data_IF_795160116188
#
_entry.id   IF_795160116188
#
_cell.length_a   1.000
_cell.length_b   1.000
_cell.length_c   1.000
_cell.angle_alpha   90.00
_cell.angle_beta   90.00
_cell.angle_gamma   90.00
#
_symmetry.space_group_name_H-M   'P 1'
#
loop_
_entity.id
_entity.type
_entity.pdbx_description
1 polymer ?
#
# COMPACT_ATOMS: atom_id res chain seq x y z
N UNK A 1 -4.45 34.38 17.96
CA UNK A 1 -5.55 33.80 17.93
C UNK A 1 -5.51 32.57 17.15
N UNK A 2 -5.44 31.57 17.06
CA UNK A 2 -5.52 30.24 16.30
C UNK A 2 -7.01 30.14 16.42
N UNK A 3 -7.92 30.34 15.50
CA UNK A 3 -9.37 29.98 15.86
C UNK A 3 -9.54 28.51 15.93
N UNK A 4 -10.37 28.45 17.02
CA UNK A 4 -10.71 26.58 17.10
C UNK A 4 -11.25 26.11 16.09
N UNK A 5 -10.71 25.57 14.94
CA UNK A 5 -11.30 24.55 13.90
C UNK A 5 -12.35 23.67 14.67
N UNK A 6 -13.86 24.37 14.42
CA UNK A 6 -14.72 23.64 14.89
C UNK A 6 -14.94 21.94 13.66
N UNK A 7 -14.60 21.23 14.95
CA UNK A 7 -14.76 19.87 14.48
C UNK A 7 -16.29 19.60 14.16
N UNK A 8 -16.47 19.28 12.89
CA UNK A 8 -18.07 18.62 12.86
C UNK A 8 -18.09 16.97 12.67
N UNK A 9 -18.94 16.78 13.54
CA UNK A 9 -19.07 14.91 13.05
C UNK A 9 -19.73 14.69 11.61
N UNK A 10 -19.06 13.88 10.82
CA UNK A 10 -19.28 13.60 9.83
C UNK A 10 -19.91 12.01 9.74
N UNK A 11 -20.65 11.61 10.14
CA UNK A 11 -21.03 10.32 10.25
C UNK A 11 -21.14 9.93 9.08
N UNK A 12 -21.63 10.23 7.48
CA UNK A 12 -21.91 9.83 6.72
C UNK A 12 -20.74 9.81 5.92
N UNK A 13 -20.19 10.66 5.89
CA UNK A 13 -18.81 10.65 5.38
C UNK A 13 -17.33 9.58 5.32
N UNK A 14 -17.84 9.29 6.88
CA UNK A 14 -17.14 7.83 7.77
C UNK A 14 -17.40 6.76 6.72
N UNK A 15 -18.51 6.64 6.13
CA UNK A 15 -18.56 5.44 4.87
C UNK A 15 -18.65 5.80 3.77
N UNK A 16 -19.23 7.28 3.19
CA UNK A 16 -18.98 7.49 2.07
C UNK A 16 -17.88 8.12 1.42
N UNK A 17 -16.91 8.92 2.29
CA UNK A 17 -15.65 9.67 1.63
C UNK A 17 -14.26 8.63 1.46
N UNK A 18 -13.92 8.85 0.61
CA UNK A 18 -12.92 7.60 0.08
C UNK A 18 -11.44 9.03 0.34
N UNK A 19 -10.43 8.14 0.88
CA UNK A 19 -9.04 8.55 1.04
C UNK A 19 -7.88 7.53 0.70
N UNK A 20 -7.06 7.78 -0.02
CA UNK A 20 -5.92 6.94 -0.07
C UNK A 20 -4.98 7.41 1.00
N UNK A 21 -4.90 5.83 1.75
CA UNK A 21 -4.31 5.34 2.89
C UNK A 21 -3.14 5.60 3.20
N UNK A 22 -2.38 5.61 2.10
CA UNK A 22 -0.64 5.88 2.39
C UNK A 22 -0.25 4.96 3.10
N UNK A 23 0.62 4.84 4.12
CA UNK A 23 1.47 3.87 4.62
C UNK A 23 0.24 3.21 5.73
N UNK A 24 -0.29 3.14 5.88
CA UNK A 24 -1.41 2.76 6.69
C UNK A 24 -1.83 1.14 6.18
N UNK A 25 -1.58 1.06 5.07
CA UNK A 25 -2.15 -0.43 4.16
C UNK A 25 -0.56 -1.45 4.58
N UNK A 26 0.85 -0.56 5.09
CA UNK A 26 1.45 -1.29 4.48
C UNK A 26 1.68 -2.77 5.76
N UNK A 27 0.92 -2.98 6.45
CA UNK A 27 1.00 -4.41 7.24
C UNK A 27 0.63 -5.46 5.96
N UNK A 28 -0.89 -4.88 5.71
CA UNK A 28 -1.61 -5.54 4.20
C UNK A 28 -0.48 -5.89 3.10
N UNK A 29 0.19 -5.23 2.90
CA UNK A 29 1.00 -5.39 1.66
C UNK A 29 2.11 -6.31 2.00
N UNK A 30 2.65 -6.30 3.65
CA UNK A 30 3.33 -7.18 4.29
C UNK A 30 2.71 -8.71 4.03
N UNK A 31 1.65 -8.71 4.24
CA UNK A 31 1.25 -9.84 4.42
C UNK A 31 1.06 -10.64 2.95
N UNK A 32 0.61 -9.86 1.78
CA UNK A 32 0.48 -9.90 0.74
C UNK A 32 1.61 -10.93 0.04
N UNK A 33 2.83 -10.28 0.82
CA UNK A 33 4.46 -10.68 0.16
C UNK A 33 4.77 -11.82 0.65
N UNK A 34 4.10 -11.90 2.21
CA UNK A 34 4.28 -13.53 2.98
C UNK A 34 3.55 -14.39 2.17
N UNK A 35 2.25 -14.23 1.93
CA UNK A 35 1.45 -15.08 1.24
C UNK A 35 1.86 -15.18 0.22
N UNK A 36 1.93 -14.58 -0.85
CA UNK A 36 2.65 -15.29 -2.45
C UNK A 36 4.01 -15.85 -2.05
N UNK A 37 4.79 -15.82 -1.05
CA UNK A 37 6.11 -16.08 -1.19
C UNK A 37 7.22 -15.23 -2.03
N UNK A 38 6.85 -13.74 -2.24
CA UNK A 38 7.52 -12.57 -2.60
C UNK A 38 8.67 -12.08 -1.35
N UNK A 39 8.49 -12.13 0.14
CA UNK A 39 9.01 -12.54 0.99
C UNK A 39 8.66 -13.44 1.90
N UNK A 40 10.16 -13.73 3.17
CA UNK A 40 9.62 -14.67 4.51
C UNK A 40 10.07 -14.71 5.33
N UNK A 41 9.40 -14.74 6.46
CA UNK A 41 9.61 -14.37 7.71
C UNK A 41 10.13 -12.70 7.73
N UNK A 42 11.15 -12.77 8.64
CA UNK A 42 11.59 -11.19 9.25
C UNK A 42 12.69 -10.66 7.92
N UNK A 43 12.38 -10.90 6.25
CA UNK A 43 13.48 -10.98 6.08
C UNK A 43 13.75 -9.62 5.43
N UNK A 44 15.55 -9.41 5.34
CA UNK A 44 16.48 -8.33 5.36
C UNK A 44 16.26 -7.95 4.19
N UNK A 45 16.14 -6.70 3.37
CA UNK A 45 15.74 -6.08 2.26
C UNK A 45 16.77 -4.75 2.24
N UNK A 46 17.43 -4.61 0.96
CA UNK A 46 18.08 -3.21 1.53
C UNK A 46 17.36 -1.85 1.19
N UNK A 47 17.08 -1.17 1.96
CA UNK A 47 16.09 -0.11 1.75
C UNK A 47 17.16 1.05 1.00
N UNK A 48 16.77 1.59 0.15
CA UNK A 48 17.35 2.44 -0.47
C UNK A 48 16.59 3.27 -1.61
N UNK A 49 17.45 4.24 -1.96
CA UNK A 49 16.18 4.78 -3.44
C UNK A 49 16.13 3.81 -4.26
N UNK A 50 14.87 3.80 -4.90
CA UNK A 50 14.39 2.95 -5.96
C UNK A 50 14.05 3.51 -7.56
N UNK A 51 14.88 3.58 -8.06
CA UNK A 51 15.37 4.12 -9.54
C UNK A 51 14.74 3.02 -10.62
N UNK A 52 13.67 3.33 -11.07
CA UNK A 52 12.71 2.75 -12.47
C UNK A 52 12.98 3.56 -13.46
N UNK A 53 13.11 3.16 -14.67
CA UNK A 53 13.31 3.19 -15.94
C UNK A 53 12.15 4.45 -16.01
N UNK A 54 11.39 6.20 -16.80
CA UNK A 54 10.79 6.42 -16.81
C UNK A 54 9.76 7.11 -15.67
N UNK A 55 10.37 6.62 -14.50
CA UNK A 55 9.43 6.72 -13.08
C UNK A 55 10.31 8.28 -12.42
N UNK A 56 9.10 8.60 -11.66
CA UNK A 56 10.17 9.51 -10.27
C UNK A 56 10.89 8.23 -9.53
N UNK A 57 11.58 9.12 -9.03
CA UNK A 57 12.76 8.39 -7.78
C UNK A 57 11.69 7.72 -6.50
N UNK A 58 12.00 6.97 -5.61
CA UNK A 58 10.76 6.48 -5.10
C UNK A 58 11.94 5.98 -3.69
N UNK A 59 11.53 6.85 -2.94
CA UNK A 59 12.41 7.39 -1.12
C UNK A 59 11.52 6.62 -0.34
N UNK A 60 12.41 5.99 0.58
CA UNK A 60 11.96 6.16 2.27
C UNK A 60 12.75 7.18 2.87
N UNK A 61 12.01 8.30 3.96
CA UNK A 61 12.00 9.05 4.57
C UNK A 61 13.44 9.36 5.50
N UNK A 62 14.05 7.84 5.53
CA UNK A 62 15.20 8.24 6.67
C UNK A 62 16.68 7.62 5.64
N UNK A 63 16.16 7.27 4.37
CA UNK A 63 17.28 6.40 3.51
C UNK A 63 17.00 7.15 2.30
N UNK A 64 16.68 8.76 2.11
CA UNK A 64 16.92 9.26 0.77
C UNK A 64 17.96 9.51 0.26
N UNK A 65 19.30 9.40 0.46
CA UNK A 65 20.28 9.49 -0.41
C UNK A 65 21.52 7.91 -0.13
N UNK A 66 21.03 7.24 0.62
CA UNK A 66 21.54 6.45 1.29
C UNK A 66 21.05 4.97 0.90
N UNK A 67 21.75 3.71 1.72
CA UNK A 67 20.80 2.94 1.46
C UNK A 67 21.34 1.92 3.02
N UNK A 68 20.33 1.31 3.70
CA UNK A 68 20.19 0.54 4.94
C UNK A 68 19.41 -0.88 5.13
N UNK A 69 19.89 -1.56 5.26
CA UNK A 69 19.59 -3.33 5.15
C UNK A 69 18.32 -3.08 6.43
N UNK A 70 17.43 -3.38 6.33
CA UNK A 70 16.40 -3.34 7.38
C UNK A 70 15.70 -4.58 7.34
N UNK A 71 14.48 -5.08 8.13
CA UNK A 71 14.25 -6.00 8.10
C UNK A 71 12.47 -6.36 8.00
N UNK A 72 11.82 -6.95 7.54
CA UNK A 72 9.99 -6.55 7.57
C UNK A 72 9.57 -5.76 8.22
N UNK A 73 10.16 -6.24 9.93
CA UNK A 73 9.67 -6.09 11.22
C UNK A 73 9.97 -4.66 11.14
N UNK A 74 11.68 -4.01 10.97
CA UNK A 74 11.81 -2.39 10.86
C UNK A 74 11.18 -1.78 9.64
N UNK A 75 10.90 -2.74 8.44
CA UNK A 75 9.87 -1.90 7.46
C UNK A 75 8.80 -1.13 7.69
N UNK A 76 7.85 -1.86 8.67
CA UNK A 76 6.81 -1.08 9.11
C UNK A 76 7.17 0.00 9.92
N UNK A 77 8.64 -0.53 11.36
CA UNK A 77 8.47 0.38 12.16
C UNK A 77 9.24 1.73 11.90
N UNK A 78 9.65 1.54 10.37
CA UNK A 78 10.27 3.28 10.10
C UNK A 78 9.80 3.40 8.92
N UNK A 79 8.13 2.75 8.48
CA UNK A 79 7.23 2.76 7.34
C UNK A 79 7.94 3.02 6.25
N UNK A 80 9.09 2.16 5.68
CA UNK A 80 9.75 2.12 4.73
C UNK A 80 8.95 2.34 3.47
N UNK A 81 8.97 2.71 2.43
CA UNK A 81 8.33 2.90 1.44
C UNK A 81 9.03 2.26 0.26
N UNK A 82 10.16 1.94 0.21
CA UNK A 82 10.85 1.65 -0.79
C UNK A 82 11.02 -0.09 -0.15
N UNK A 83 11.02 -1.11 0.61
CA UNK A 83 10.55 -1.99 0.81
C UNK A 83 9.48 -2.67 0.43
N UNK A 84 8.44 -2.20 0.61
CA UNK A 84 6.90 -2.37 -0.10
C UNK A 84 6.99 -2.91 -1.55
N UNK A 85 8.01 -1.16 -2.37
CA UNK A 85 7.85 -0.81 -3.30
C UNK A 85 8.73 -2.74 -4.09
N UNK A 86 9.71 -2.77 -3.21
CA UNK A 86 10.29 -3.97 -3.34
C UNK A 86 9.43 -5.64 -3.19
N UNK A 87 8.52 -5.51 -2.48
CA UNK A 87 7.60 -6.14 -2.46
C UNK A 87 6.77 -6.61 -3.94
N UNK A 88 6.51 -5.43 -4.71
CA UNK A 88 5.82 -5.27 -5.67
C UNK A 88 6.56 -5.79 -6.55
N UNK A 89 7.44 -5.49 -6.64
CA UNK A 89 8.82 -5.44 -7.83
C UNK A 89 8.66 -7.26 -7.93
N UNK A 90 8.41 -7.87 -6.83
CA UNK A 90 8.90 -9.00 -6.60
C UNK A 90 7.42 -9.82 -6.81
N UNK A 91 6.51 -9.42 -6.67
CA UNK A 91 5.08 -9.58 -6.86
C UNK A 91 4.92 -10.03 -9.11
N UNK A 92 5.61 -8.33 -9.20
CA UNK A 92 5.85 -8.31 -10.64
C UNK A 92 6.87 -9.82 -11.33
N UNK A 93 6.93 -10.82 -10.15
CA UNK A 93 8.16 -11.77 -11.16
C UNK A 93 9.68 -11.36 -11.58
N UNK A 94 9.93 -9.58 -10.66
CA UNK A 94 11.56 -9.25 -10.94
C UNK A 94 11.70 -9.16 -9.68
N UNK A 95 13.58 -9.42 -9.77
CA UNK A 95 14.10 -8.25 -8.78
C UNK A 95 14.20 -6.76 -9.39
N UNK A 96 14.83 -6.22 -8.01
CA UNK A 96 15.04 -5.14 -8.29
C UNK A 96 16.37 -4.64 -8.49
N UNK A 97 16.38 -3.84 -9.55
CA UNK A 97 18.14 -3.47 -9.77
C UNK A 97 17.89 -2.36 -10.62
N UNK A 98 18.89 -1.11 -10.16
CA UNK A 98 18.59 0.24 -10.58
C UNK A 98 18.68 0.44 -11.95
N UNK A 99 17.51 1.60 -11.86
CA UNK A 99 17.34 1.58 -13.56
C UNK A 99 16.74 0.89 -14.34
N UNK A 100 16.32 -0.29 -13.80
CA UNK A 100 15.38 -1.60 -14.44
C UNK A 100 14.21 -0.79 -15.22
N UNK A 101 13.81 -1.76 -16.51
CA UNK A 101 12.41 -1.41 -16.92
C UNK A 101 11.47 -2.37 -16.10
N UNK A 102 9.98 -1.92 -15.83
CA UNK A 102 9.32 -2.75 -14.72
C UNK A 102 8.28 -3.77 -15.72
N UNK A 103 8.37 -5.28 -16.15
CA UNK A 103 7.69 -6.16 -16.95
C UNK A 103 6.00 -5.49 -16.52
N UNK A 104 5.17 -5.82 -17.13
CA UNK A 104 3.64 -6.35 -17.73
C UNK A 104 3.06 -7.38 -17.48
N UNK A 105 3.88 -8.40 -17.72
CA UNK A 105 3.52 -9.75 -17.90
C UNK A 105 3.13 -10.49 -16.79
N UNK A 106 3.47 -10.10 -15.00
CA UNK A 106 2.09 -10.24 -14.11
C UNK A 106 1.75 -8.99 -13.69
N UNK A 107 1.49 -8.46 -14.29
CA UNK A 107 0.49 -6.85 -13.56
C UNK A 107 -0.75 -7.06 -12.57
N UNK A 108 -1.22 -7.55 -13.99
CA UNK A 108 -2.58 -8.10 -13.00
C UNK A 108 -2.88 -8.89 -12.15
N UNK A 109 -1.80 -10.19 -11.89
CA UNK A 109 -1.70 -10.65 -10.83
C UNK A 109 -1.25 -10.29 -9.82
N UNK A 110 0.07 -9.17 -9.86
CA UNK A 110 0.44 -8.26 -8.83
C UNK A 110 -0.59 -7.49 -8.30
N UNK A 111 -0.96 -6.86 -8.98
CA UNK A 111 -2.22 -5.71 -8.50
C UNK A 111 -3.19 -6.81 -7.49
N UNK A 112 -3.69 -7.74 -8.38
CA UNK A 112 -4.83 -8.54 -7.81
C UNK A 112 -4.51 -9.06 -6.42
N UNK A 113 -3.11 -9.50 -6.44
CA UNK A 113 -2.73 -10.37 -4.99
C UNK A 113 -2.42 -8.78 -3.97
N UNK A 114 -2.21 -7.92 -4.47
CA UNK A 114 -2.51 -6.75 -2.84
C UNK A 114 -4.11 -6.62 -2.66
N UNK A 115 -4.64 -6.26 -3.54
CA UNK A 115 -5.93 -5.99 -3.48
C UNK A 115 -7.29 -6.75 -3.06
N UNK A 116 -6.27 -8.59 -3.35
CA UNK A 116 -7.56 -9.56 -2.70
C UNK A 116 -6.68 -9.43 -1.33
N UNK A 117 -5.64 -9.33 -0.60
CA UNK A 117 -4.91 -8.98 0.31
C UNK A 117 -5.76 -7.98 1.74
N UNK A 118 -6.31 -7.55 0.28
CA UNK A 118 -6.57 -5.80 0.86
C UNK A 118 -8.05 -6.24 1.56
N UNK A 119 -8.49 -6.71 0.38
CA UNK A 119 -10.13 -7.01 0.58
C UNK A 119 -9.92 -7.99 1.85
N UNK A 120 -9.47 -8.89 2.02
CA UNK A 120 -9.61 -9.72 3.26
C UNK A 120 -9.63 -8.72 4.92
N UNK A 121 -8.67 -7.95 5.20
CA UNK A 121 -8.85 -7.06 5.69
C UNK A 121 -9.98 -5.82 6.38
N UNK A 122 -10.81 -6.17 4.88
CA UNK A 122 -12.23 -4.75 4.63
C UNK A 122 -11.61 -4.01 3.75
N UNK A 123 -10.46 -3.88 3.09
CA UNK A 123 -10.39 -2.53 2.48
C UNK A 123 -10.68 -2.97 0.55
N UNK A 124 -11.98 -1.91 0.24
CA UNK A 124 -12.16 -2.31 -0.69
C UNK A 124 -13.12 -3.49 -1.45
N UNK A 125 -13.81 -3.24 -0.16
CA UNK A 125 -15.05 -4.22 -0.21
C UNK A 125 -16.24 -3.37 0.55
N UNK A 126 -17.42 -4.31 1.05
CA UNK A 126 -18.50 -3.82 1.47
C UNK A 126 -18.13 -4.25 3.40
N UNK A 127 -18.04 -3.98 4.08
CA UNK A 127 -17.74 -3.77 5.76
C UNK A 127 -18.66 -4.72 6.36
N UNK A 128 -19.63 -4.94 5.66
CA UNK A 128 -20.89 -6.42 6.19
C UNK A 128 -21.47 -5.10 7.23
N UNK A 129 -21.88 -3.65 7.78
CA UNK A 129 -22.55 -2.95 8.05
C UNK A 129 -24.06 -2.74 8.12
N UNK A 130 -24.65 -2.85 8.67
CA UNK A 130 -26.21 -2.48 8.45
C UNK A 130 -26.39 -1.05 8.30
N UNK A 131 -25.35 -0.29 7.04
CA UNK A 131 -25.59 1.11 7.34
C UNK A 131 -25.82 1.56 5.48
N UNK A 132 -26.96 1.93 5.40
CA UNK A 132 -27.18 2.55 3.88
C UNK A 132 -26.10 3.63 2.96
N UNK A 133 -25.57 3.00 2.07
CA UNK A 133 -25.12 3.97 1.12
C UNK A 133 -23.27 4.16 1.40
N UNK A 134 -23.15 2.71 1.97
CA UNK A 134 -21.96 1.89 2.03
C UNK A 134 -21.05 2.26 0.69
N UNK A 135 -19.80 3.11 0.75
CA UNK A 135 -18.83 3.15 -0.38
C UNK A 135 -18.09 1.72 0.43
N UNK A 136 -17.86 0.76 -1.28
CA UNK A 136 -16.73 0.11 -0.89
C UNK A 136 -15.51 0.50 -1.39
N UNK A 137 -15.27 2.03 -1.75
CA UNK A 137 -13.59 2.57 -2.01
C UNK A 137 -13.77 2.79 -2.96
N UNK A 138 -12.69 3.82 -3.78
CA UNK A 138 -12.65 3.88 -4.96
C UNK A 138 -11.27 2.99 -5.68
N UNK A 139 -11.86 2.06 -6.18
CA UNK A 139 -10.46 1.12 -7.14
C UNK A 139 -10.67 1.09 -8.54
N UNK A 140 -9.64 2.11 -8.74
CA UNK A 140 -9.68 2.26 -10.28
C UNK A 140 -9.19 0.86 -10.79
N UNK A 141 -10.27 0.89 -12.22
CA UNK A 141 -10.11 -0.62 -13.23
C UNK A 141 -8.97 -0.21 -14.27
N UNK A 142 -8.76 0.68 -14.90
CA UNK A 142 -7.46 1.06 -15.39
C UNK A 142 -6.35 1.83 -14.88
N UNK A 143 -5.13 0.49 -14.75
CA UNK A 143 -4.01 0.88 -14.21
C UNK A 143 -2.63 0.45 -14.89
N UNK A 144 -1.87 1.15 -14.58
CA UNK A 144 -0.33 0.99 -15.27
C UNK A 144 0.50 -0.25 -14.28
N UNK A 145 1.76 -0.33 -14.83
CA UNK A 145 2.79 -1.09 -13.99
C UNK A 145 3.31 -0.55 -12.91
N UNK A 146 3.12 1.08 -12.89
CA UNK A 146 4.03 1.54 -11.90
C UNK A 146 2.93 1.99 -11.03
N UNK A 147 1.68 1.58 -11.13
CA UNK A 147 0.61 1.65 -10.24
C UNK A 147 0.07 0.66 -9.29
N UNK A 148 0.98 -0.35 -9.68
CA UNK A 148 1.32 -1.54 -8.95
C UNK A 148 2.42 -1.31 -7.33
N UNK A 149 3.52 -0.76 -7.88
CA UNK A 149 4.26 -0.04 -7.25
C UNK A 149 3.91 1.29 -5.91
N UNK A 150 3.09 1.95 -6.58
CA UNK A 150 2.22 2.72 -5.45
C UNK A 150 1.15 2.28 -5.11
N UNK A 151 0.61 1.26 -5.05
CA UNK A 151 -0.59 0.62 -4.47
C UNK A 151 0.16 0.00 -3.34
N UNK A 152 1.37 -0.50 -3.16
CA UNK A 152 1.93 -1.48 -1.97
C UNK A 152 2.44 -0.34 -0.58
N UNK A 153 2.93 0.80 -1.27
CA UNK A 153 2.95 1.97 0.12
C UNK A 153 1.40 2.74 -0.08
N UNK A 154 0.46 2.55 -0.43
CA UNK A 154 -0.67 3.30 -0.09
C UNK A 154 -1.24 4.35 -0.66
N UNK A 155 -0.83 4.51 -2.10
CA UNK A 155 -0.72 5.77 -2.76
C UNK A 155 -1.61 5.54 -4.23
N UNK A 156 -2.61 4.59 -4.45
CA UNK A 156 -3.28 4.53 -5.67
C UNK A 156 -4.56 3.96 -4.89
N UNK A 157 -5.33 3.11 -5.04
CA UNK A 157 -6.60 3.23 -4.33
C UNK A 157 -7.34 3.60 -3.11
N UNK A 158 -8.19 3.79 -2.93
CA UNK A 158 -8.53 5.09 -2.05
C UNK A 158 -9.69 4.31 -1.19
N UNK A 159 -9.89 4.09 0.32
CA UNK A 159 -10.74 3.25 0.94
C UNK A 159 -11.61 4.78 1.57
N UNK A 160 -13.09 4.25 2.43
CA UNK A 160 -13.06 4.63 3.60
C UNK A 160 -12.72 4.85 5.05
N UNK A 161 -12.66 5.85 5.89
CA UNK A 161 -12.55 5.84 7.11
C UNK A 161 -12.98 4.34 8.00
N UNK A 162 -14.47 3.88 7.58
CA UNK A 162 -14.54 2.70 8.55
C UNK A 162 -13.48 1.73 8.18
N UNK A 163 -13.63 1.58 6.36
CA UNK A 163 -12.76 0.27 6.05
C UNK A 163 -11.22 0.15 6.83
N UNK A 164 -10.75 1.37 7.05
CA UNK A 164 -9.28 1.66 6.96
C UNK A 164 -9.60 1.33 8.82
N UNK A 165 -10.42 1.92 9.61
CA UNK A 165 -10.31 1.40 11.08
C UNK A 165 -10.84 0.12 11.12
N UNK A 166 -11.61 -0.83 10.29
CA UNK A 166 -11.76 -2.17 10.36
C UNK A 166 -10.42 -2.97 10.28
N UNK A 167 -9.55 -2.36 9.00
CA UNK A 167 -8.34 -3.47 9.29
C UNK A 167 -7.59 -2.87 9.98
N UNK A 168 -7.28 -1.57 10.83
CA UNK A 168 -6.43 -1.16 11.91
C UNK A 168 -6.77 -2.11 13.04
N UNK A 169 -8.06 -2.50 13.22
CA UNK A 169 -8.69 -3.24 14.41
C UNK A 169 -8.31 -4.53 14.27
N UNK A 170 -8.07 -5.26 13.10
CA UNK A 170 -7.73 -6.35 12.94
C UNK A 170 -6.15 -6.82 12.41
N UNK A 171 -5.43 -5.97 12.99
CA UNK A 171 -4.05 -6.42 13.02
C UNK A 171 -3.05 -6.24 14.22
#
# INVERSE_FOLDING_TARGET
>A
EQGAKDFKADALGTITDVFTPGSVVKGATLTAGWRSGAIYGDQVLTDQPINIASSPLITSWFTNKGSRAITATQALEYSSNTYMVQIAIKLLGQQYVPGMSLSTDNMEKAMTTLRDTYAEFGMGVSTGLDLPGESEGYIPKNYNVANVLTEAFGQYDSYTTIQLAQYVASI
#
